data_IF_761259251425
#
_entry.id   IF_761259251425
#
_cell.length_a   1.000
_cell.length_b   1.000
_cell.length_c   1.000
_cell.angle_alpha   90.00
_cell.angle_beta   90.00
_cell.angle_gamma   90.00
#
_symmetry.space_group_name_H-M   'P 1'
#
loop_
_entity.id
_entity.type
_entity.pdbx_description
1 polymer ?
#
# COMPACT_ATOMS: atom_id res chain seq x y z
N UNK A 1 6.28 -8.49 -35.07
CA UNK A 1 5.80 -9.32 -33.74
C UNK A 1 5.09 -8.04 -33.19
N UNK A 2 3.88 -7.74 -32.78
CA UNK A 2 2.62 -7.50 -32.48
C UNK A 2 2.90 -7.08 -30.75
N UNK A 3 2.94 -6.23 -30.47
CA UNK A 3 3.40 -5.84 -29.17
C UNK A 3 2.04 -5.63 -27.98
N UNK A 4 2.03 -6.82 -27.08
CA UNK A 4 1.37 -6.93 -26.50
C UNK A 4 0.78 -5.51 -25.99
N UNK A 5 -0.23 -5.45 -25.93
CA UNK A 5 -0.71 -4.16 -24.97
C UNK A 5 -0.77 -4.08 -23.52
N UNK A 6 -0.46 -2.48 -23.18
CA UNK A 6 -0.04 -2.96 -21.35
C UNK A 6 -1.27 -3.02 -20.86
N UNK A 7 -1.31 -3.39 -19.45
CA UNK A 7 -2.20 -3.55 -18.72
C UNK A 7 -2.31 -2.79 -17.70
N UNK A 8 -3.76 -2.09 -17.35
CA UNK A 8 -3.67 -1.20 -16.28
C UNK A 8 -4.72 -1.36 -15.82
N UNK A 9 -5.03 -0.87 -14.36
CA UNK A 9 -5.59 -0.84 -13.00
C UNK A 9 -6.28 0.44 -13.26
N UNK A 10 -7.50 0.67 -12.30
CA UNK A 10 -8.43 1.82 -12.15
C UNK A 10 -8.87 2.14 -11.00
N UNK A 11 -9.22 3.12 -10.24
CA UNK A 11 -10.15 3.19 -8.96
C UNK A 11 -11.38 2.39 -8.43
N UNK A 12 -11.97 1.90 -9.49
CA UNK A 12 -13.14 1.20 -9.14
C UNK A 12 -12.26 -0.47 -9.09
N UNK A 13 -11.45 -1.05 -9.69
CA UNK A 13 -10.70 -2.07 -9.69
C UNK A 13 -9.56 -1.91 -8.35
N UNK A 14 -9.56 -1.44 -7.81
CA UNK A 14 -8.13 -1.15 -6.52
C UNK A 14 -9.47 -0.81 -5.13
N UNK A 15 -10.37 0.13 -5.32
CA UNK A 15 -11.81 0.06 -4.47
C UNK A 15 -12.24 -1.71 -4.20
N UNK A 16 -12.30 -2.47 -5.17
CA UNK A 16 -12.74 -3.54 -4.98
C UNK A 16 -11.84 -4.76 -3.77
N UNK A 17 -10.51 -4.45 -4.23
CA UNK A 17 -9.48 -5.08 -3.52
C UNK A 17 -9.29 -4.57 -2.48
N UNK A 18 -9.61 -3.23 -2.17
CA UNK A 18 -9.57 -2.76 -0.68
C UNK A 18 -10.62 -3.25 0.04
N UNK A 19 -11.85 -3.39 -0.60
CA UNK A 19 -13.19 -3.92 -0.06
C UNK A 19 -12.94 -5.65 0.33
N UNK A 20 -12.25 -6.49 -0.66
CA UNK A 20 -11.96 -7.70 -0.09
C UNK A 20 -11.21 -8.10 1.02
N UNK A 21 -9.99 -6.92 0.93
CA UNK A 21 -9.03 -7.17 2.17
C UNK A 21 -9.75 -6.55 3.44
N UNK A 22 -10.84 -5.36 3.75
CA UNK A 22 -11.54 -5.60 4.89
C UNK A 22 -11.86 -6.68 5.05
N UNK A 23 -12.71 -7.38 4.23
CA UNK A 23 -13.50 -8.73 4.68
C UNK A 23 -12.30 -10.10 5.07
N UNK A 24 -11.45 -10.05 4.09
CA UNK A 24 -11.02 -11.57 4.38
C UNK A 24 -9.57 -11.51 4.57
N UNK A 25 -8.72 -9.82 5.21
CA UNK A 25 -7.35 -10.02 5.40
C UNK A 25 -6.70 -9.07 7.11
N UNK A 26 -8.26 -8.25 6.96
CA UNK A 26 -7.88 -7.41 8.06
C UNK A 26 -8.12 -7.67 9.07
N UNK A 27 -8.67 -8.91 9.59
CA UNK A 27 -8.83 -9.77 10.80
C UNK A 27 -7.19 -9.92 11.39
N UNK A 28 -6.96 -10.87 10.28
CA UNK A 28 -5.66 -11.25 10.77
C UNK A 28 -4.36 -10.49 10.63
N UNK A 29 -4.09 -9.43 10.16
CA UNK A 29 -3.05 -8.16 9.98
C UNK A 29 -3.22 -8.09 11.97
N UNK A 30 -4.35 -7.64 12.01
CA UNK A 30 -4.99 -6.90 13.23
C UNK A 30 -3.84 -7.61 14.82
N UNK A 31 -4.04 -8.98 14.18
CA UNK A 31 -3.66 -10.01 15.49
C UNK A 31 -2.69 -9.65 14.87
N UNK A 32 -1.67 -9.99 14.23
CA UNK A 32 -0.43 -9.80 14.04
C UNK A 32 0.66 -8.82 14.19
N UNK A 33 -0.35 -7.63 13.99
CA UNK A 33 -0.02 -6.11 14.90
C UNK A 33 -0.70 -5.77 16.08
N UNK A 34 -1.06 -6.90 17.04
CA UNK A 34 -1.28 -6.85 18.33
C UNK A 34 -1.71 -5.38 18.34
N UNK A 35 -3.27 -5.37 17.56
CA UNK A 35 -4.03 -4.02 17.52
C UNK A 35 -5.86 -4.23 17.64
N UNK A 36 -5.99 -5.09 18.32
CA UNK A 36 -7.21 -5.72 17.83
C UNK A 36 -8.15 -4.70 18.94
N UNK A 37 -7.28 -4.70 19.76
CA UNK A 37 -8.57 -4.14 21.04
C UNK A 37 -8.52 -2.04 20.39
N UNK A 38 -7.79 -1.69 19.56
CA UNK A 38 -7.91 -0.44 18.91
C UNK A 38 -9.39 0.17 18.12
N UNK A 39 -10.41 0.57 18.18
CA UNK A 39 -10.95 0.70 17.66
C UNK A 39 -10.41 1.88 16.18
N UNK A 40 -11.19 1.98 15.60
CA UNK A 40 -10.90 2.71 14.17
C UNK A 40 -11.96 2.40 12.96
N UNK A 41 -12.02 3.08 12.02
CA UNK A 41 -12.98 3.01 10.27
C UNK A 41 -12.00 2.72 9.39
N UNK A 42 -12.72 1.98 8.39
CA UNK A 42 -11.78 1.72 7.21
C UNK A 42 -12.51 2.25 6.08
N UNK A 43 -11.78 3.37 5.05
CA UNK A 43 -12.58 4.02 3.75
C UNK A 43 -11.64 3.96 2.88
N UNK A 44 -12.21 4.64 1.89
CA UNK A 44 -12.02 4.38 0.57
C UNK A 44 -12.59 6.14 -0.21
N UNK A 45 -11.74 6.57 -0.79
CA UNK A 45 -12.09 7.46 -1.60
C UNK A 45 -11.25 7.80 -2.74
N UNK A 46 -11.49 8.92 -3.57
CA UNK A 46 -11.21 8.87 -4.79
C UNK A 46 -9.44 9.67 -4.99
N UNK A 47 -8.99 10.65 -4.11
CA UNK A 47 -8.20 11.57 -4.12
C UNK A 47 -8.00 12.16 -3.01
N UNK A 48 -6.65 12.54 -2.41
CA UNK A 48 -6.66 13.62 -0.97
C UNK A 48 -6.95 15.15 -1.66
N UNK A 49 -7.16 16.00 -1.09
CA UNK A 49 -7.36 17.30 -1.50
C UNK A 49 -6.64 17.92 -0.36
N UNK A 50 -5.53 18.61 -0.81
CA UNK A 50 -5.05 19.70 0.45
C UNK A 50 -5.08 20.92 -0.37
N UNK A 51 -5.74 21.98 0.61
CA UNK A 51 -6.34 23.45 0.02
C UNK A 51 -7.04 23.28 -1.55
N UNK A 52 -7.68 22.68 -1.78
CA UNK A 52 -8.30 22.22 -2.67
C UNK A 52 -7.79 22.23 -4.22
N UNK A 53 -6.66 21.48 -3.82
CA UNK A 53 -5.39 20.64 -5.05
C UNK A 53 -5.70 19.08 -4.50
N UNK A 54 -5.78 18.25 -5.47
CA UNK A 54 -5.30 17.04 -5.81
C UNK A 54 -4.14 16.96 -5.42
N UNK A 55 -3.53 15.78 -4.39
CA UNK A 55 -2.36 15.78 -3.85
C UNK A 55 -2.65 14.19 -4.45
N UNK A 56 -1.85 13.81 -5.51
CA UNK A 56 -1.75 12.26 -6.06
C UNK A 56 -0.71 11.11 -5.43
N UNK A 57 0.33 11.78 -4.77
CA UNK A 57 1.09 11.10 -4.28
C UNK A 57 1.11 10.85 -2.62
N UNK A 58 0.26 10.91 -1.89
CA UNK A 58 -0.61 9.90 -1.18
C UNK A 58 -2.01 8.97 -1.41
N UNK A 59 -1.21 7.62 -0.86
CA UNK A 59 -2.12 6.77 -1.38
C UNK A 59 -3.43 5.90 -0.30
N UNK A 60 -2.92 6.32 0.59
CA UNK A 60 -3.50 5.97 1.78
C UNK A 60 -3.07 7.19 3.23
N UNK A 61 -4.09 7.60 4.10
CA UNK A 61 -3.93 8.42 5.01
C UNK A 61 -4.46 7.89 6.58
N UNK A 62 -4.08 7.39 7.87
CA UNK A 62 -4.43 7.64 8.93
C UNK A 62 -4.69 9.37 9.49
N UNK A 63 -5.95 9.18 10.07
CA UNK A 63 -6.36 10.49 10.49
C UNK A 63 -6.83 10.32 11.74
N UNK A 64 -6.53 11.48 12.53
CA UNK A 64 -6.89 11.19 13.87
C UNK A 64 -8.03 11.39 14.49
N UNK A 65 -8.55 11.32 15.65
CA UNK A 65 -9.57 11.83 16.13
C UNK A 65 -9.62 13.47 16.60
N UNK A 66 -10.51 14.47 17.19
CA UNK A 66 -10.58 15.62 17.50
C UNK A 66 -9.10 15.98 18.40
N UNK A 67 -9.07 15.38 19.60
CA UNK A 67 -8.04 15.62 20.49
C UNK A 67 -6.91 14.89 20.29
N UNK A 68 -6.46 13.92 18.73
CA UNK A 68 -5.44 13.73 18.36
C UNK A 68 -4.87 12.49 19.15
N UNK A 69 -5.19 11.68 19.85
CA UNK A 69 -4.92 10.57 21.08
C UNK A 69 -4.98 9.57 20.51
N UNK A 70 -5.93 9.53 19.19
CA UNK A 70 -5.61 8.23 18.17
C UNK A 70 -5.95 8.24 17.36
N UNK A 71 -5.74 7.26 16.21
CA UNK A 71 -6.35 7.06 14.97
C UNK A 71 -7.71 7.17 14.97
N UNK A 72 -8.97 7.67 14.25
CA UNK A 72 -10.19 7.55 14.24
C UNK A 72 -10.64 6.75 13.34
N UNK A 73 -9.70 6.95 11.65
CA UNK A 73 -10.26 6.36 10.76
C UNK A 73 -8.80 6.23 9.59
N UNK A 74 -8.55 5.23 8.43
CA UNK A 74 -7.67 5.34 7.42
C UNK A 74 -8.79 5.20 6.18
N UNK A 75 -8.26 6.42 5.44
CA UNK A 75 -8.62 6.61 4.37
C UNK A 75 -7.60 6.11 2.98
N UNK A 76 -8.19 4.87 1.69
CA UNK A 76 -7.26 4.74 0.73
C UNK A 76 -7.70 5.38 -0.15
N UNK A 77 -6.92 6.23 -0.69
CA UNK A 77 -7.19 6.90 -2.08
C UNK A 77 -6.79 6.02 -3.52
N UNK A 78 -8.23 5.68 -3.84
CA UNK A 78 -8.01 4.78 -5.01
C UNK A 78 -7.43 5.26 -6.69
N UNK A 79 -7.59 6.40 -6.75
CA UNK A 79 -6.89 6.93 -7.86
C UNK A 79 -5.60 7.01 -8.10
N UNK A 80 -5.41 7.43 -7.22
CA UNK A 80 -3.62 7.46 -6.28
C UNK A 80 -2.87 6.43 -6.87
N UNK A 81 -3.26 5.15 -6.02
CA UNK A 81 -3.36 3.59 -5.74
C UNK A 81 -3.05 3.03 -7.51
N UNK A 82 -4.20 3.67 -8.22
CA UNK A 82 -4.00 3.20 -9.24
C UNK A 82 -3.33 3.50 -10.58
N UNK A 83 -2.92 4.83 -10.49
CA UNK A 83 -2.31 5.84 -10.75
C UNK A 83 -0.43 5.07 -10.29
N UNK A 84 -0.40 5.01 -9.42
CA UNK A 84 1.28 4.32 -8.89
C UNK A 84 1.45 3.53 -9.35
N UNK A 85 0.32 2.11 -9.56
CA UNK A 85 0.46 1.00 -9.93
C UNK A 85 0.73 0.96 -11.28
N UNK A 86 -0.09 1.96 -12.09
CA UNK A 86 -0.28 2.01 -13.62
C UNK A 86 1.56 2.39 -14.08
N UNK A 87 1.81 3.36 -13.05
CA UNK A 87 3.06 3.90 -13.43
C UNK A 87 4.48 3.15 -13.38
N UNK A 88 4.82 2.58 -11.96
CA UNK A 88 5.49 1.20 -11.39
C UNK A 88 5.75 0.73 -12.37
N UNK A 89 4.51 -0.64 -12.86
CA UNK A 89 4.27 -1.51 -13.35
C UNK A 89 4.02 -2.01 -14.68
N UNK A 90 4.09 -0.78 -15.27
CA UNK A 90 4.26 -0.10 -17.21
C UNK A 90 4.37 -1.59 -17.88
N UNK A 91 5.46 -2.43 -17.73
CA UNK A 91 5.73 -3.80 -18.50
C UNK A 91 4.89 -5.01 -18.25
N UNK A 92 4.38 -4.88 -17.08
CA UNK A 92 3.85 -6.40 -17.16
C UNK A 92 2.55 -6.39 -17.84
N UNK A 93 2.52 -7.15 -19.16
CA UNK A 93 1.65 -7.92 -19.75
C UNK A 93 0.43 -8.98 -19.52
N UNK A 94 1.49 -9.83 -18.65
CA UNK A 94 0.06 -11.14 -18.04
C UNK A 94 -0.80 -10.55 -17.42
N UNK A 95 -1.56 -10.75 -17.64
CA UNK A 95 -3.04 -10.31 -16.55
C UNK A 95 -3.06 -11.19 -15.84
N UNK A 96 -2.96 -12.13 -15.24
CA UNK A 96 -2.81 -12.81 -14.00
C UNK A 96 -1.84 -12.14 -13.13
N UNK A 97 -0.31 -12.22 -13.08
CA UNK A 97 0.90 -11.16 -12.84
C UNK A 97 0.02 -10.29 -12.72
N UNK A 98 -0.66 -9.67 -12.94
CA UNK A 98 -0.70 -7.97 -12.75
C UNK A 98 -1.43 -7.61 -11.93
N UNK A 99 -2.57 -8.77 -12.27
CA UNK A 99 -3.93 -8.78 -10.68
C UNK A 99 -2.80 -9.63 -9.57
N UNK A 100 -2.23 -9.77 -9.78
CA UNK A 100 -1.78 -10.18 -8.17
C UNK A 100 -0.51 -8.85 -7.85
N UNK A 101 -0.31 -8.06 -8.62
CA UNK A 101 0.40 -7.10 -7.95
C UNK A 101 -0.55 -5.94 -7.67
N UNK A 102 -1.51 -6.14 -8.46
CA UNK A 102 -2.33 -5.07 -7.89
C UNK A 102 -2.67 -5.41 -6.27
N UNK A 103 -2.95 -6.44 -6.00
CA UNK A 103 -3.41 -7.25 -5.01
C UNK A 103 -2.44 -6.79 -4.16
N UNK A 104 -0.95 -7.39 -4.32
CA UNK A 104 0.50 -7.09 -3.03
C UNK A 104 0.54 -5.63 -3.01
N UNK A 105 -0.01 -4.47 -3.98
CA UNK A 105 0.17 -3.03 -4.18
C UNK A 105 -0.92 -2.79 -2.71
N UNK A 106 -2.04 -3.23 -2.69
CA UNK A 106 -3.13 -2.36 -2.04
C UNK A 106 -2.75 -3.18 -0.65
N UNK A 107 -2.21 -4.35 -0.46
CA UNK A 107 -2.22 -4.85 0.80
C UNK A 107 -0.93 -4.62 1.48
N UNK A 108 0.25 -3.77 0.72
CA UNK A 108 1.47 -2.95 1.35
C UNK A 108 1.04 -1.94 1.73
N UNK A 109 -0.10 -1.09 1.20
CA UNK A 109 -0.48 0.29 1.40
C UNK A 109 -1.42 0.01 2.90
N UNK A 110 -2.22 -0.81 3.00
CA UNK A 110 -3.07 -1.49 3.65
C UNK A 110 -2.11 -2.19 5.08
N UNK A 111 -1.22 -2.61 4.89
CA UNK A 111 -0.41 -2.80 6.37
C UNK A 111 0.28 -1.94 6.87
N UNK A 112 1.18 -1.05 5.53
CA UNK A 112 1.94 0.25 6.11
C UNK A 112 0.81 1.25 6.68
N UNK A 113 -0.72 1.31 6.64
CA UNK A 113 -1.17 2.09 7.60
C UNK A 113 -1.98 1.89 8.68
N UNK A 114 -1.84 0.16 9.24
CA UNK A 114 -2.09 -0.52 9.78
C UNK A 114 -1.02 -0.48 10.95
N UNK A 115 0.24 -0.27 10.82
CA UNK A 115 1.00 -0.21 11.12
C UNK A 115 1.23 1.28 12.09
N UNK A 116 0.90 2.12 11.48
CA UNK A 116 0.84 3.86 12.06
C UNK A 116 -0.29 3.54 13.22
N UNK A 117 -1.50 2.98 13.18
CA UNK A 117 -2.01 2.63 14.08
C UNK A 117 -1.69 1.64 15.67
N UNK A 118 -0.48 0.90 14.95
CA UNK A 118 0.31 0.57 16.46
C UNK A 118 0.99 0.88 16.86
N UNK A 119 1.66 2.16 15.87
CA UNK A 119 2.91 3.08 16.19
C UNK A 119 2.03 4.09 17.32
N UNK A 120 1.25 5.00 17.02
CA UNK A 120 0.27 5.67 17.61
C UNK A 120 -0.30 4.64 19.21
N UNK A 121 -0.76 3.54 19.14
CA UNK A 121 -1.20 2.81 20.59
C UNK A 121 -0.13 2.72 21.14
N UNK A 122 1.42 2.38 20.59
CA UNK A 122 2.96 2.25 21.27
C UNK A 122 3.58 4.12 21.70
N UNK A 123 2.52 4.93 21.38
CA UNK A 123 2.65 6.17 22.04
C UNK A 123 3.44 7.10 20.92
N UNK A 124 2.99 6.91 19.55
CA UNK A 124 3.54 8.14 18.29
C UNK A 124 2.35 9.08 18.67
N UNK A 125 3.00 10.00 18.53
CA UNK A 125 2.00 11.82 18.73
C UNK A 125 1.91 12.00 17.30
N UNK A 126 0.86 12.83 17.05
CA UNK A 126 0.75 13.25 15.89
C UNK A 126 1.66 14.63 15.57
N UNK A 127 2.78 14.92 16.19
CA UNK A 127 3.89 15.75 16.07
C UNK A 127 5.07 15.04 14.71
N UNK A 128 4.65 13.53 15.49
CA UNK A 128 5.96 12.99 14.99
C UNK A 128 5.09 12.11 13.36
N UNK A 129 4.06 11.96 13.41
CA UNK A 129 2.94 11.23 12.44
C UNK A 129 3.03 12.26 11.70
N UNK A 130 3.38 13.56 11.32
CA UNK A 130 3.34 14.95 10.47
C UNK A 130 4.81 15.27 10.38
N UNK A 131 6.26 14.89 10.94
CA UNK A 131 7.08 15.11 10.82
C UNK A 131 7.86 14.20 8.82
N UNK A 132 6.96 15.55 8.12
CA UNK A 132 7.46 14.96 6.73
C UNK A 132 8.62 14.93 6.35
N UNK A 133 10.21 15.03 6.95
CA UNK A 133 11.52 14.89 6.75
C UNK A 133 11.42 13.53 6.41
N UNK A 134 10.89 12.53 5.23
CA UNK A 134 11.08 11.91 4.62
C UNK A 134 12.55 11.08 4.72
N UNK A 135 13.30 11.61 5.06
CA UNK A 135 14.82 11.73 5.35
C UNK A 135 15.35 10.74 6.53
N UNK A 136 14.72 10.61 7.29
CA UNK A 136 14.63 10.54 9.27
C UNK A 136 13.49 10.24 9.81
N UNK A 137 12.39 10.06 9.20
CA UNK A 137 11.19 9.31 9.44
C UNK A 137 11.42 7.67 10.11
N UNK A 138 11.66 7.56 10.95
CA UNK A 138 11.64 6.12 11.53
C UNK A 138 10.65 5.24 11.50
N UNK A 139 9.31 6.13 11.58
CA UNK A 139 7.95 5.70 11.44
C UNK A 139 7.81 5.42 10.16
N UNK A 140 7.74 5.78 9.29
CA UNK A 140 7.51 5.53 8.04
C UNK A 140 7.98 4.23 7.33
N UNK A 141 9.52 4.82 7.62
CA UNK A 141 10.28 3.20 6.96
C UNK A 141 10.14 2.01 7.64
N UNK A 142 9.87 2.04 9.04
CA UNK A 142 9.49 0.97 10.23
C UNK A 142 8.02 0.17 9.36
N UNK A 143 6.90 1.39 9.11
CA UNK A 143 5.56 0.73 8.43
C UNK A 143 6.01 0.37 7.02
N UNK A 144 6.72 0.75 6.06
CA UNK A 144 7.56 0.25 4.85
C UNK A 144 7.76 -1.51 5.31
N UNK A 145 9.02 -0.80 5.88
CA UNK A 145 9.92 -2.66 6.51
C UNK A 145 8.95 -3.66 6.42
N UNK A 146 7.76 -3.19 7.62
CA UNK A 146 6.97 -4.30 7.95
C UNK A 146 6.06 -4.48 6.88
N UNK A 147 5.69 -3.78 6.13
CA UNK A 147 4.64 -4.11 5.18
C UNK A 147 5.75 -5.30 3.98
N UNK A 148 7.00 -4.56 3.73
CA UNK A 148 8.02 -5.64 3.01
C UNK A 148 8.00 -6.91 3.69
N UNK A 149 8.29 -7.17 4.96
CA UNK A 149 8.86 -8.37 5.53
C UNK A 149 7.69 -9.51 5.56
N UNK A 150 6.57 -8.67 5.45
CA UNK A 150 5.24 -9.74 5.61
C UNK A 150 5.02 -10.06 4.54
N UNK A 151 4.83 -9.62 3.36
CA UNK A 151 4.84 -9.97 1.46
C UNK A 151 5.75 -10.64 1.68
N UNK A 152 6.82 -10.38 1.98
CA UNK A 152 8.09 -11.34 1.62
C UNK A 152 7.98 -12.43 2.12
N UNK A 153 6.75 -12.90 3.13
CA UNK A 153 6.92 -14.31 3.53
C UNK A 153 6.00 -15.04 2.50
N UNK A 154 4.84 -14.40 2.12
CA UNK A 154 4.12 -14.78 0.65
C UNK A 154 4.74 -15.62 -0.55
N UNK A 155 6.15 -15.68 -0.53
CA UNK A 155 6.80 -16.24 -1.84
C UNK A 155 8.03 -15.31 -2.48
N UNK A 156 8.82 -16.01 -3.30
CA UNK A 156 9.89 -15.42 -3.84
C UNK A 156 9.89 -14.29 -5.02
N UNK A 157 8.40 -14.17 -5.80
CA UNK A 157 7.72 -13.36 -6.20
C UNK A 157 6.87 -12.33 -5.84
N UNK A 158 6.38 -12.45 -4.63
CA UNK A 158 5.89 -11.45 -3.26
C UNK A 158 6.80 -10.53 -3.19
N UNK A 159 7.64 -11.50 -2.72
CA UNK A 159 9.43 -10.61 -2.04
C UNK A 159 10.03 -9.48 -2.27
N UNK A 160 10.04 -9.95 -4.39
CA UNK A 160 10.56 -9.04 -5.44
C UNK A 160 9.73 -7.97 -5.08
N UNK A 161 8.15 -8.06 -5.86
CA UNK A 161 7.33 -7.16 -5.87
C UNK A 161 7.33 -6.56 -4.60
N UNK A 162 7.00 -6.27 -3.35
CA UNK A 162 7.42 -5.60 -2.27
C UNK A 162 8.36 -4.80 -1.89
N UNK A 163 9.48 -5.36 -2.33
CA UNK A 163 10.96 -4.57 -2.18
C UNK A 163 10.89 -3.67 -3.52
N UNK A 164 10.34 -3.54 -4.88
CA UNK A 164 9.92 -2.77 -5.35
C UNK A 164 8.68 -1.53 -5.21
N UNK A 165 8.10 -1.98 -4.31
CA UNK A 165 7.20 -0.99 -4.11
C UNK A 165 7.71 -0.41 -3.05
N UNK A 166 8.43 -0.81 -1.98
CA UNK A 166 8.90 0.35 -0.90
C UNK A 166 10.33 1.18 -1.29
N UNK A 167 10.84 0.72 -2.23
CA UNK A 167 12.16 1.34 -3.21
C UNK A 167 11.41 2.52 -3.85
N UNK A 168 10.34 2.61 -4.41
CA UNK A 168 9.41 3.18 -6.01
C UNK A 168 10.29 2.98 -6.33
N UNK A 169 10.66 1.57 -7.42
CA UNK A 169 11.17 1.62 -8.64
C UNK A 169 10.14 1.17 -9.64
N UNK A 170 10.32 1.51 -10.90
CA UNK A 170 9.58 1.62 -11.69
C UNK A 170 9.99 0.19 -12.58
N UNK A 171 9.14 -0.65 -12.77
CA UNK A 171 9.87 -1.67 -13.75
C UNK A 171 9.95 -2.15 -15.18
N UNK A 172 11.23 -1.63 -15.59
CA UNK A 172 12.00 -1.78 -16.53
C UNK A 172 12.30 -3.58 -16.85
N UNK A 173 12.58 -3.89 -18.36
CA UNK A 173 12.37 -4.95 -19.18
C UNK A 173 13.61 -5.87 -18.40
N UNK A 174 14.66 -6.09 -17.68
CA UNK A 174 15.54 -6.61 -17.02
C UNK A 174 14.53 -6.94 -15.80
N UNK A 175 13.57 -6.37 -14.88
CA UNK A 175 12.90 -6.34 -13.81
C UNK A 175 12.17 -7.41 -14.23
N UNK A 176 11.26 -7.01 -15.15
CA UNK A 176 9.62 -7.54 -15.36
C UNK A 176 10.16 -9.28 -16.13
N UNK A 177 11.50 -9.57 -16.82
CA UNK A 177 12.21 -10.68 -16.89
C UNK A 177 12.29 -11.60 -15.84
N UNK A 178 12.88 -10.95 -14.95
CA UNK A 178 13.36 -12.05 -13.11
C UNK A 178 11.60 -12.01 -13.15
N UNK A 179 10.66 -11.40 -12.58
CA UNK A 179 9.45 -11.20 -12.37
C UNK A 179 8.65 -12.35 -12.75
N UNK A 180 8.56 -12.15 -14.38
CA UNK A 180 8.08 -13.55 -15.09
C UNK A 180 8.27 -14.92 -14.85
N UNK A 181 9.88 -14.99 -14.67
CA UNK A 181 11.05 -16.13 -13.91
C UNK A 181 9.94 -16.57 -13.10
N UNK A 182 10.07 -15.81 -11.71
CA UNK A 182 9.54 -16.21 -10.53
C UNK A 182 7.85 -16.24 -10.29
N UNK A 183 7.69 -15.58 -11.18
CA UNK A 183 5.83 -16.04 -11.56
C UNK A 183 5.53 -17.36 -11.57
N UNK A 184 6.51 -17.69 -12.45
CA UNK A 184 5.84 -19.11 -13.22
C UNK A 184 6.70 -20.65 -12.44
N UNK A 185 7.37 -20.06 -11.20
CA UNK A 185 7.74 -21.12 -10.72
C UNK A 185 6.94 -21.80 -9.28
#
# INVERSE_FOLDING_TARGET
MGGSQPIFTNAKDIEKIIGNLIETFHSSIREELNIQDVEYGIFTDTIRRIKGYAEETIKASAIPNKDESQIEKVVFFTESISRDINIRFPKITNLSMFKEVERMYAMFVFIHELVHIQQFKNGMTMEEYNETEYKINKFEKEANDKAEEYLSKLGEFQREVAKLINSEQIVDYDIFTTLMQLYNE
#
